data_IF_737413884780
#
_entry.id   IF_737413884780
#
_cell.length_a   1.000
_cell.length_b   1.000
_cell.length_c   1.000
_cell.angle_alpha   90.00
_cell.angle_beta   90.00
_cell.angle_gamma   90.00
#
_symmetry.space_group_name_H-M   'P 1'
#
loop_
_entity.id
_entity.type
_entity.pdbx_description
1 polymer ?
#
# COMPACT_ATOMS: atom_id res chain seq x y z
N UNK A 1 4.00 -8.13 -13.22
CA UNK A 1 4.99 -8.17 -12.33
C UNK A 1 4.11 -7.91 -10.67
N UNK A 2 4.67 -8.82 -9.87
CA UNK A 2 4.44 -8.88 -8.32
C UNK A 2 5.31 -7.53 -8.16
N UNK A 3 4.39 -6.46 -7.72
CA UNK A 3 5.42 -5.26 -6.80
C UNK A 3 5.26 -5.88 -5.36
N UNK A 4 6.69 -5.75 -4.90
CA UNK A 4 7.06 -6.60 -2.87
C UNK A 4 6.71 -5.06 -3.12
N UNK A 5 6.64 -5.08 -1.61
CA UNK A 5 5.99 -3.83 -0.52
C UNK A 5 6.53 -4.24 0.43
N UNK A 6 6.89 -3.93 1.68
CA UNK A 6 8.26 -3.38 2.43
C UNK A 6 7.15 -3.18 3.90
N UNK A 7 6.52 -3.46 4.68
CA UNK A 7 5.75 -3.45 6.02
C UNK A 7 6.90 -3.75 7.23
N UNK A 8 6.70 -2.36 7.82
CA UNK A 8 7.39 -2.02 9.24
C UNK A 8 6.54 -2.44 10.22
N UNK A 9 6.83 -3.59 10.63
CA UNK A 9 6.20 -4.20 11.75
C UNK A 9 6.65 -4.04 13.47
N UNK A 10 5.50 -3.38 14.16
CA UNK A 10 5.95 -2.76 15.68
C UNK A 10 5.17 -3.73 16.47
N UNK A 11 5.60 -4.27 17.66
CA UNK A 11 4.63 -4.36 19.13
C UNK A 11 4.57 -3.65 19.83
N UNK A 12 3.51 -3.06 20.58
CA UNK A 12 3.28 -2.03 21.42
C UNK A 12 2.17 -2.70 22.72
N UNK A 13 2.12 -2.51 23.73
CA UNK A 13 0.89 -2.96 24.84
C UNK A 13 0.31 -3.74 23.91
N UNK A 14 0.51 -4.73 23.52
CA UNK A 14 -0.38 -6.13 23.08
C UNK A 14 -1.28 -6.13 22.02
N UNK A 15 -0.18 -4.81 21.10
CA UNK A 15 -0.95 -4.61 19.48
C UNK A 15 0.02 -4.74 18.68
N UNK A 16 -0.20 -5.49 17.64
CA UNK A 16 0.79 -5.26 16.50
C UNK A 16 0.02 -4.34 15.52
N UNK A 17 1.05 -3.08 15.14
CA UNK A 17 1.51 -1.95 14.17
C UNK A 17 1.88 -1.93 13.54
N UNK A 18 1.62 -1.85 12.23
CA UNK A 18 2.36 -1.75 10.72
C UNK A 18 2.16 -0.51 10.10
N UNK A 19 2.93 -0.75 8.92
CA UNK A 19 2.94 0.85 8.11
C UNK A 19 3.60 0.10 6.63
N UNK A 20 3.05 0.63 5.71
CA UNK A 20 3.44 0.23 4.35
C UNK A 20 4.79 1.08 4.27
N UNK A 21 6.40 1.01 4.09
CA UNK A 21 7.26 2.12 3.90
C UNK A 21 6.95 2.51 2.55
N UNK A 22 6.43 2.20 1.18
CA UNK A 22 6.30 2.50 -0.37
C UNK A 22 5.17 3.69 -0.04
N UNK A 23 4.56 3.66 0.90
CA UNK A 23 3.06 4.30 0.63
C UNK A 23 2.80 4.90 2.15
N UNK A 24 2.61 6.01 1.97
CA UNK A 24 2.55 7.12 3.65
C UNK A 24 1.06 6.74 3.49
N UNK A 25 0.67 7.19 4.90
CA UNK A 25 -0.81 6.92 5.33
C UNK A 25 -1.45 5.05 5.12
N UNK A 26 -0.55 4.05 4.84
CA UNK A 26 -0.91 2.70 4.72
C UNK A 26 -0.52 2.25 6.44
N UNK A 27 -1.62 2.15 6.92
CA UNK A 27 -1.01 1.53 8.09
C UNK A 27 -2.27 0.81 8.37
N UNK A 28 -1.90 -0.20 9.59
CA UNK A 28 -3.17 -0.70 10.52
C UNK A 28 -2.34 -1.34 11.69
N UNK A 29 -3.34 -1.44 12.61
CA UNK A 29 -3.23 -2.34 13.79
C UNK A 29 -3.79 -3.38 14.20
N UNK A 30 -3.46 -4.93 14.69
CA UNK A 30 -3.96 -5.91 15.26
C UNK A 30 -3.75 -6.43 16.24
N UNK A 31 -3.92 -7.55 16.82
CA UNK A 31 -4.17 -8.11 17.69
C UNK A 31 -2.85 -9.44 17.81
N UNK A 32 -2.70 -9.64 16.43
CA UNK A 32 -1.38 -10.73 16.38
C UNK A 32 -1.35 -10.66 14.76
N UNK A 33 0.10 -10.90 14.37
CA UNK A 33 0.87 -9.99 13.31
C UNK A 33 0.34 -10.82 12.13
N UNK A 34 -0.44 -11.77 11.75
CA UNK A 34 -1.35 -12.73 10.98
C UNK A 34 -2.40 -11.66 10.46
N UNK A 35 -3.17 -11.43 11.64
CA UNK A 35 -3.98 -10.16 10.56
C UNK A 35 -3.91 -9.19 10.56
N UNK A 36 -2.58 -8.56 11.18
CA UNK A 36 -2.25 -7.28 10.61
C UNK A 36 -1.52 -7.57 9.12
N UNK A 37 -1.02 -8.89 8.60
CA UNK A 37 -0.81 -8.59 7.45
C UNK A 37 -1.66 -8.33 6.55
N UNK A 38 -3.09 -9.25 6.71
CA UNK A 38 -4.20 -9.63 6.38
C UNK A 38 -4.45 -7.99 6.01
N UNK A 39 -5.03 -7.33 7.42
CA UNK A 39 -5.37 -5.99 7.14
C UNK A 39 -4.63 -4.67 6.40
N UNK A 40 -3.45 -4.90 6.25
CA UNK A 40 -2.32 -3.84 5.52
C UNK A 40 -2.74 -4.25 3.65
N UNK A 41 -3.15 -5.36 3.49
CA UNK A 41 -3.68 -5.88 1.76
C UNK A 41 -4.75 -4.82 1.68
N UNK A 42 -4.96 -4.45 2.21
CA UNK A 42 -6.87 -4.10 1.94
C UNK A 42 -6.73 -2.25 1.71
N UNK A 43 -6.45 -1.10 2.63
CA UNK A 43 -5.50 -0.09 1.99
C UNK A 43 -4.89 -0.29 1.28
N UNK A 44 -3.62 -1.10 0.86
CA UNK A 44 -2.68 -0.88 0.32
C UNK A 44 -3.18 -1.41 -1.40
N UNK A 45 -4.30 -2.03 -1.32
CA UNK A 45 -4.30 -2.28 -2.72
C UNK A 45 -5.12 -1.23 -2.95
N UNK A 46 -6.12 -0.58 -2.39
CA UNK A 46 -7.10 0.79 -2.80
C UNK A 46 -6.21 1.69 -3.12
N UNK A 47 -5.29 2.09 -1.90
CA UNK A 47 -4.71 3.38 -1.87
C UNK A 47 -4.04 3.39 -3.58
N UNK A 48 -3.16 2.27 -4.18
CA UNK A 48 -2.65 1.88 -5.30
C UNK A 48 -3.45 2.24 -6.26
N UNK A 49 -4.37 1.70 -6.43
CA UNK A 49 -5.95 1.74 -7.74
C UNK A 49 -6.16 2.99 -7.47
N UNK A 50 -6.49 3.96 -6.36
CA UNK A 50 -6.63 5.16 -6.81
C UNK A 50 -5.84 6.10 -7.25
N UNK A 51 -4.38 5.76 -6.64
CA UNK A 51 -3.16 6.54 -7.03
C UNK A 51 -3.44 6.29 -8.78
N UNK A 52 -3.49 5.08 -9.01
CA UNK A 52 -3.59 4.47 -11.10
C UNK A 52 -4.80 5.43 -11.17
N UNK A 53 -5.85 5.60 -10.98
CA UNK A 53 -7.21 6.33 -11.30
C UNK A 53 -6.73 7.52 -11.36
N UNK A 54 -6.45 8.15 -10.05
CA UNK A 54 -6.11 10.06 -10.17
C UNK A 54 -4.88 10.34 -11.55
N UNK A 55 -4.12 9.17 -11.40
CA UNK A 55 -2.85 9.78 -12.80
C UNK A 55 -3.52 9.47 -13.68
N UNK A 56 -4.29 8.99 -14.10
CA UNK A 56 -4.83 8.82 -15.80
C UNK A 56 -5.83 9.94 -15.82
N UNK A 57 -7.01 10.35 -14.86
CA UNK A 57 -7.97 11.67 -14.87
C UNK A 57 -7.01 12.65 -14.65
N UNK A 58 -5.72 12.60 -14.46
CA UNK A 58 -4.86 14.21 -14.71
C UNK A 58 -4.16 14.42 -15.90
N UNK A 59 -4.28 13.68 -17.18
CA UNK A 59 -4.22 13.32 -18.17
C UNK A 59 -5.44 13.71 -19.13
N UNK A 60 -5.15 15.00 -20.17
CA UNK A 60 -6.81 15.18 -20.89
C UNK A 60 -6.58 14.36 -22.34
N UNK A 61 -5.37 13.95 -22.80
CA UNK A 61 -5.56 13.31 -23.68
C UNK A 61 -4.56 12.12 -24.41
N UNK A 62 -4.74 11.23 -25.17
CA UNK A 62 -4.05 10.23 -26.00
C UNK A 62 -2.69 10.00 -25.00
N UNK A 63 -2.39 9.26 -24.13
CA UNK A 63 -1.55 8.65 -23.37
C UNK A 63 -1.12 7.28 -23.26
N UNK A 64 0.45 6.90 -22.99
CA UNK A 64 0.97 5.78 -22.56
C UNK A 64 1.42 5.08 -21.48
N UNK A 65 0.58 4.35 -20.70
CA UNK A 65 1.39 4.05 -19.92
C UNK A 65 2.54 3.03 -19.75
N UNK A 66 3.25 3.27 -18.92
CA UNK A 66 4.84 2.30 -19.27
C UNK A 66 5.45 2.30 -18.19
N UNK A 67 6.19 0.70 -17.76
CA UNK A 67 6.29 0.58 -16.72
C UNK A 67 8.17 0.51 -16.45
N UNK A 68 8.26 1.63 -15.20
CA UNK A 68 9.67 1.89 -14.82
C UNK A 68 10.09 0.72 -13.35
N UNK A 69 11.72 0.31 -14.10
CA UNK A 69 12.30 -0.15 -13.17
C UNK A 69 13.04 0.38 -12.49
N UNK A 70 13.66 -0.06 -11.14
CA UNK A 70 14.77 0.71 -10.65
C UNK A 70 15.64 -0.32 -9.90
#
# INVERSE_FOLDING_TARGET
MQQNYTAIIQQSDGWWIGWVQEIPGVNCQERTGNELLVALEIPLRETIAYNREEARRAVESQHKEVTIQI
#
